data_IF_995248041093
#
_entry.id   IF_995248041093
#
_cell.length_a   1.000
_cell.length_b   1.000
_cell.length_c   1.000
_cell.angle_alpha   90.00
_cell.angle_beta   90.00
_cell.angle_gamma   90.00
#
_symmetry.space_group_name_H-M   'P 1'
#
loop_
_entity.id
_entity.type
_entity.pdbx_description
1 polymer ?
#
# COMPACT_ATOMS: atom_id res chain seq x y z
N UNK A 1 -8.72 15.90 10.40
CA UNK A 1 -8.41 15.93 9.11
C UNK A 1 -7.61 16.86 8.23
N UNK A 2 -6.29 16.73 7.64
CA UNK A 2 -5.60 18.52 7.48
C UNK A 2 -5.69 18.12 5.98
N UNK A 3 -5.25 17.93 5.26
CA UNK A 3 -5.37 17.24 3.70
C UNK A 3 -5.08 16.09 3.31
N UNK A 4 -5.13 15.91 1.53
CA UNK A 4 -5.47 14.18 0.84
C UNK A 4 -3.85 14.77 0.47
N UNK A 5 -3.44 13.72 1.16
CA UNK A 5 -1.73 13.33 0.55
C UNK A 5 -1.40 12.31 -0.46
N UNK A 6 -2.99 11.46 -1.12
CA UNK A 6 -2.75 10.45 -2.19
C UNK A 6 -3.92 9.93 -2.54
N UNK A 7 -4.39 10.16 -3.92
CA UNK A 7 -5.31 9.41 -4.32
C UNK A 7 -5.15 8.32 -5.35
N UNK A 8 -4.99 6.95 -5.34
CA UNK A 8 -5.21 5.70 -6.13
C UNK A 8 -5.93 4.99 -6.17
N UNK A 9 -5.81 3.67 -7.50
CA UNK A 9 -6.87 2.84 -7.47
C UNK A 9 -7.74 2.21 -6.29
N UNK A 10 -6.65 2.08 -5.30
CA UNK A 10 -7.50 1.81 -4.28
C UNK A 10 -8.14 2.39 -2.86
N UNK A 11 -7.86 3.73 -2.92
CA UNK A 11 -8.75 4.45 -2.66
C UNK A 11 -7.55 5.99 -1.88
N UNK A 12 -7.78 6.54 -1.00
CA UNK A 12 -7.72 7.67 -0.37
C UNK A 12 -7.06 7.96 0.57
N UNK A 13 -5.39 8.47 0.63
CA UNK A 13 -4.56 8.85 1.64
C UNK A 13 -4.45 9.88 1.94
N UNK A 14 -5.20 10.11 3.40
CA UNK A 14 -5.14 11.63 4.03
C UNK A 14 -3.84 12.01 5.30
N UNK A 15 -3.46 12.76 5.76
CA UNK A 15 -2.93 13.73 6.56
C UNK A 15 -4.00 14.47 7.58
N UNK A 16 -3.67 13.80 8.90
CA UNK A 16 -4.58 13.98 10.04
C UNK A 16 -3.86 14.36 11.54
N UNK A 17 -4.32 14.68 12.36
CA UNK A 17 -3.93 14.75 13.75
C UNK A 17 -4.64 13.34 14.52
N UNK A 18 -3.70 12.83 15.60
CA UNK A 18 -4.51 12.24 16.58
C UNK A 18 -5.14 13.07 17.61
N UNK A 19 -5.72 12.37 18.76
CA UNK A 19 -6.10 13.02 19.77
C UNK A 19 -5.00 13.58 20.83
N UNK A 20 -3.98 13.77 20.49
CA UNK A 20 -2.55 13.84 21.32
C UNK A 20 -1.93 15.01 20.18
N UNK A 21 -2.53 15.36 19.03
CA UNK A 21 -1.79 16.24 17.79
C UNK A 21 -0.51 15.42 17.42
N UNK A 22 -0.46 14.40 17.57
CA UNK A 22 0.42 13.72 16.68
C UNK A 22 0.19 13.54 15.71
N UNK A 23 0.63 13.74 14.23
CA UNK A 23 0.47 14.01 12.52
C UNK A 23 0.46 11.53 12.41
N UNK A 24 -0.85 11.71 11.54
CA UNK A 24 -1.08 10.75 11.14
C UNK A 24 -1.35 10.55 9.95
N UNK A 25 -1.19 9.21 9.08
CA UNK A 25 -1.77 9.15 7.71
C UNK A 25 -3.20 7.86 8.00
N UNK A 26 -3.91 8.68 7.61
CA UNK A 26 -5.33 7.54 7.12
C UNK A 26 -5.21 7.09 5.57
N UNK A 27 -5.59 6.19 5.51
CA UNK A 27 -5.83 5.02 4.51
C UNK A 27 -7.19 5.11 4.40
N UNK A 28 -8.65 6.01 3.47
CA UNK A 28 -9.30 5.40 3.01
C UNK A 28 -9.88 4.20 2.34
N UNK A 29 -10.72 3.18 2.32
CA UNK A 29 -11.13 2.07 1.38
C UNK A 29 -11.78 2.60 0.30
N UNK A 30 -11.65 3.22 -0.66
CA UNK A 30 -12.37 4.13 -1.91
C UNK A 30 -11.70 3.35 -3.23
N UNK A 31 -12.05 2.58 -3.82
CA UNK A 31 -11.60 1.88 -5.31
C UNK A 31 -12.43 2.48 -6.33
N UNK A 32 -11.73 2.79 -6.99
CA UNK A 32 -12.22 4.33 -7.85
C UNK A 32 -12.88 3.30 -9.40
N UNK A 33 -12.54 1.95 -8.79
CA UNK A 33 -13.21 0.95 -10.25
C UNK A 33 -14.55 0.17 -9.65
N UNK A 34 -14.98 0.74 -8.15
CA UNK A 34 -16.11 0.34 -7.54
C UNK A 34 -17.03 1.57 -6.57
N UNK A 35 -16.32 2.49 -6.37
CA UNK A 35 -17.53 3.32 -5.54
C UNK A 35 -16.89 4.56 -6.07
N UNK A 36 -16.85 5.79 -6.06
CA UNK A 36 -17.42 7.24 -6.67
C UNK A 36 -18.03 7.88 -5.11
N UNK A 37 -17.19 9.47 -4.89
CA UNK A 37 -17.69 10.36 -4.41
C UNK A 37 -17.55 11.88 -4.46
N UNK A 38 -19.05 12.10 -4.76
CA UNK A 38 -19.01 13.63 -4.99
C UNK A 38 -18.54 14.69 -4.30
N UNK A 39 -17.52 15.94 -4.50
CA UNK A 39 -17.15 16.81 -3.78
C UNK A 39 -18.11 17.26 -2.60
N UNK A 40 -17.58 17.15 -1.17
CA UNK A 40 -18.31 17.85 -0.23
C UNK A 40 -18.92 16.38 0.44
N UNK A 41 -19.35 15.52 -0.31
CA UNK A 41 -20.35 13.95 0.59
C UNK A 41 -18.91 13.67 1.61
N UNK A 42 -20.06 12.73 2.03
CA UNK A 42 -19.44 11.53 3.32
C UNK A 42 -19.12 10.30 2.74
N UNK A 43 -20.48 10.16 2.03
CA UNK A 43 -21.01 8.79 1.73
C UNK A 43 -20.31 8.38 0.45
N UNK A 44 -19.90 6.94 -0.08
CA UNK A 44 -19.50 6.20 -0.65
C UNK A 44 -20.63 6.33 -2.00
N UNK A 45 -20.40 6.52 -3.16
CA UNK A 45 -22.18 5.97 -4.35
C UNK A 45 -21.24 4.92 -4.67
N UNK A 46 -21.72 3.79 -4.42
CA UNK A 46 -21.29 2.36 -5.32
C UNK A 46 -23.12 1.63 -6.47
N UNK A 47 -22.82 1.08 -7.15
CA UNK A 47 -23.76 0.79 -8.13
C UNK A 47 -23.88 -0.04 -7.79
N UNK A 48 -24.95 -0.65 -7.54
CA UNK A 48 -26.29 -1.77 -7.36
C UNK A 48 -24.98 -3.57 -7.42
N UNK A 49 -25.03 -3.27 -8.76
CA UNK A 49 -24.09 -4.59 -9.79
C UNK A 49 -22.90 -4.71 -9.22
N UNK A 50 -22.05 -3.27 -7.81
CA UNK A 50 -20.75 -3.44 -7.53
C UNK A 50 -21.11 -3.80 -6.37
N UNK A 51 -22.33 -3.69 -5.42
CA UNK A 51 -22.02 -3.90 -3.74
C UNK A 51 -21.36 -4.69 -3.58
N UNK A 52 -21.72 -6.52 -4.03
CA UNK A 52 -20.99 -7.39 -3.18
C UNK A 52 -19.71 -7.20 -3.47
N UNK A 53 -19.25 -6.86 -4.74
CA UNK A 53 -17.53 -6.66 -4.19
C UNK A 53 -17.00 -5.44 -4.15
N UNK A 54 -17.69 -4.27 -3.59
CA UNK A 54 -17.31 -2.94 -2.76
C UNK A 54 -17.52 -3.80 -1.51
N UNK A 55 -18.45 -4.41 -0.67
CA UNK A 55 -18.33 -5.26 0.60
C UNK A 55 -17.15 -5.99 0.75
N UNK A 56 -17.01 -6.88 -0.37
CA UNK A 56 -16.14 -8.12 0.08
C UNK A 56 -14.67 -7.25 0.03
N UNK A 57 -14.35 -6.46 -0.68
CA UNK A 57 -13.09 -5.29 -0.77
C UNK A 57 -12.76 -4.81 0.78
N UNK A 58 -14.10 -3.92 0.93
CA UNK A 58 -14.26 -3.55 2.64
C UNK A 58 -13.54 -4.75 3.61
N UNK A 59 -14.31 -5.81 3.73
CA UNK A 59 -13.80 -6.78 4.18
C UNK A 59 -12.61 -7.33 4.66
N UNK A 60 -12.00 -7.38 2.88
CA UNK A 60 -10.48 -7.97 2.95
C UNK A 60 -9.96 -6.16 3.44
N UNK A 61 -9.72 -5.63 3.29
CA UNK A 61 -8.92 -4.48 3.67
C UNK A 61 -9.17 -3.74 4.64
N UNK A 62 -9.71 -4.79 5.65
CA UNK A 62 -10.29 -4.68 7.08
C UNK A 62 -9.13 -5.87 7.32
N UNK A 63 -9.30 -6.91 7.20
CA UNK A 63 -8.13 -8.24 7.23
C UNK A 63 -6.75 -7.90 7.28
N UNK A 64 -6.68 -7.26 6.01
CA UNK A 64 -4.90 -6.78 5.97
C UNK A 64 -4.65 -5.54 7.08
N UNK A 65 -5.03 -5.00 7.12
CA UNK A 65 -4.82 -3.96 8.29
C UNK A 65 -4.76 -4.92 10.04
N UNK A 66 -5.55 -5.64 9.97
CA UNK A 66 -5.18 -6.50 11.29
C UNK A 66 -4.45 -7.61 11.52
N UNK A 67 -4.11 -7.84 9.55
CA UNK A 67 -2.55 -8.20 9.76
C UNK A 67 -1.48 -7.92 9.94
N UNK A 68 -1.61 -6.43 9.25
CA UNK A 68 -0.27 -5.84 9.14
C UNK A 68 -0.11 -4.59 10.37
N UNK A 69 -1.51 -4.93 11.53
CA UNK A 69 -1.19 -4.18 12.63
C UNK A 69 -0.01 -5.33 13.77
N UNK A 70 0.42 -6.72 13.43
CA UNK A 70 0.55 -7.42 13.81
C UNK A 70 2.57 -7.53 13.82
N UNK A 71 2.72 -6.76 12.79
CA UNK A 71 3.84 -6.81 12.10
C UNK A 71 4.51 -5.58 12.86
N UNK A 72 5.87 -5.22 14.02
CA UNK A 72 6.47 -4.42 14.26
C UNK A 72 8.26 -4.54 13.41
N UNK A 73 8.27 -4.13 12.73
CA UNK A 73 9.52 -4.01 12.05
C UNK A 73 9.67 -2.03 11.74
N UNK A 74 11.36 -1.84 11.70
CA UNK A 74 11.62 -0.45 11.14
C UNK A 74 11.34 -0.11 9.62
N UNK A 75 11.22 -0.86 8.79
CA UNK A 75 11.26 -0.92 7.35
C UNK A 75 9.51 -1.62 6.77
N UNK A 76 8.83 -1.79 7.66
CA UNK A 76 7.21 -1.45 7.50
C UNK A 76 6.38 -0.96 7.86
N UNK A 77 5.81 -0.19 7.38
CA UNK A 77 4.32 0.99 8.05
C UNK A 77 4.15 0.10 9.02
N UNK A 78 3.85 0.75 10.23
CA UNK A 78 2.59 0.74 11.47
C UNK A 78 1.34 1.00 11.10
N UNK A 79 0.75 0.31 11.41
CA UNK A 79 -0.82 0.28 11.43
C UNK A 79 -1.28 0.90 13.04
N UNK A 80 -1.74 2.08 13.34
CA UNK A 80 -2.17 2.26 14.60
C UNK A 80 -3.61 2.08 15.60
N UNK A 81 -4.49 2.03 14.22
CA UNK A 81 -5.48 1.61 14.40
C UNK A 81 -6.01 1.43 13.01
N UNK A 82 -7.60 1.21 12.96
CA UNK A 82 -8.61 1.23 12.09
C UNK A 82 -9.99 1.22 12.54
N UNK A 83 -10.85 1.52 11.88
CA UNK A 83 -12.25 1.98 12.08
C UNK A 83 -13.50 2.05 10.87
N UNK A 84 -14.26 1.51 11.47
CA UNK A 84 -15.77 1.55 10.59
C UNK A 84 -16.38 2.98 10.37
N UNK A 85 -16.37 3.65 9.52
CA UNK A 85 -17.28 4.94 9.33
C UNK A 85 -17.66 5.25 7.85
N UNK A 86 -18.44 6.51 7.56
CA UNK A 86 -18.89 6.54 6.40
C UNK A 86 -19.69 5.48 5.18
N UNK A 87 -20.11 4.43 5.63
CA UNK A 87 -19.56 3.27 4.82
C UNK A 87 -18.46 2.67 4.24
N UNK A 88 -17.27 3.07 5.12
CA UNK A 88 -15.64 2.93 4.61
C UNK A 88 -15.53 2.05 5.55
N UNK A 89 -14.01 1.69 5.44
CA UNK A 89 -12.99 1.13 6.00
C UNK A 89 -11.87 2.44 6.26
N UNK A 90 -11.13 2.86 7.41
CA UNK A 90 -9.97 3.40 7.29
C UNK A 90 -9.15 3.02 8.46
N UNK A 91 -7.89 3.25 8.00
CA UNK A 91 -6.45 2.57 8.40
C UNK A 91 -5.81 3.65 8.77
N UNK A 92 -5.82 3.79 10.26
CA UNK A 92 -4.87 4.92 10.50
C UNK A 92 -3.56 4.09 10.75
N UNK A 93 -2.30 5.26 10.23
CA UNK A 93 -0.73 4.59 10.13
C UNK A 93 -0.29 5.81 10.80
N UNK A 94 1.05 5.27 10.87
CA UNK A 94 2.05 5.87 11.26
C UNK A 94 2.79 7.30 10.49
N UNK A 95 2.44 8.33 10.22
CA UNK A 95 3.14 9.52 9.30
C UNK A 95 4.54 9.37 9.15
N UNK A 96 5.13 9.22 8.33
CA UNK A 96 6.61 9.41 7.73
C UNK A 96 6.87 10.63 6.81
N UNK A 97 7.63 11.44 7.47
CA UNK A 97 8.50 12.34 7.26
C UNK A 97 9.10 11.99 6.07
N UNK A 98 9.42 12.53 5.22
CA UNK A 98 10.15 12.44 3.35
C UNK A 98 9.61 12.26 2.58
N UNK A 99 10.38 11.00 1.82
CA UNK A 99 9.76 10.66 0.03
C UNK A 99 9.68 9.46 -0.01
N UNK A 100 8.69 9.36 -1.57
CA UNK A 100 8.95 7.48 -1.90
C UNK A 100 10.71 7.80 -2.29
N UNK A 101 10.96 6.71 -2.66
CA UNK A 101 12.06 6.24 -3.74
C UNK A 101 11.97 6.60 -4.81
N UNK A 102 10.47 6.58 -6.04
CA UNK A 102 10.25 7.18 -6.71
C UNK A 102 10.15 9.07 -7.21
N UNK A 103 9.97 9.34 -6.16
CA UNK A 103 10.10 10.86 -5.88
C UNK A 103 11.64 11.00 -6.02
N UNK A 104 12.36 10.50 -5.23
CA UNK A 104 14.14 10.97 -5.11
C UNK A 104 14.50 10.25 -6.61
N UNK A 105 13.99 9.30 -7.26
CA UNK A 105 14.68 8.77 -8.60
C UNK A 105 13.71 10.33 -9.65
N UNK A 106 12.89 10.53 -9.73
CA UNK A 106 12.62 11.91 -10.34
C UNK A 106 13.73 12.81 -10.48
N UNK A 107 13.11 13.62 -8.75
CA UNK A 107 13.96 14.93 -8.80
C UNK A 107 15.46 14.79 -9.11
N UNK A 108 16.09 13.29 -8.96
CA UNK A 108 17.25 12.92 -9.48
C UNK A 108 17.46 13.14 -10.64
N UNK A 109 16.62 13.06 -12.00
CA UNK A 109 16.68 12.96 -13.63
C UNK A 109 16.29 14.26 -13.65
N UNK A 110 15.85 15.08 -13.25
CA UNK A 110 15.47 16.60 -12.94
C UNK A 110 16.81 17.38 -13.08
N UNK A 111 17.71 17.35 -12.27
CA UNK A 111 18.29 17.81 -12.00
C UNK A 111 19.32 17.17 -12.25
N UNK A 112 19.77 16.56 -13.60
CA UNK A 112 20.70 15.80 -14.44
C UNK A 112 21.37 15.40 -13.64
N UNK A 113 21.82 14.92 -12.40
CA UNK A 113 22.68 14.28 -11.52
C UNK A 113 22.58 12.87 -12.00
N UNK A 114 23.86 12.77 -12.65
CA UNK A 114 24.20 11.05 -13.13
C UNK A 114 24.63 10.05 -12.26
N UNK A 115 24.47 11.09 -10.80
CA UNK A 115 24.73 9.47 -9.58
C UNK A 115 23.82 10.19 -8.44
N UNK A 116 22.86 9.77 -8.78
CA UNK A 116 21.98 9.71 -7.46
C UNK A 116 22.40 9.07 -6.19
N UNK A 117 22.23 8.07 -6.79
CA UNK A 117 22.74 6.92 -5.55
C UNK A 117 24.22 6.06 -6.01
N UNK A 118 24.80 6.32 -4.67
CA UNK A 118 25.79 5.21 -4.48
C UNK A 118 25.36 3.50 -4.55
N UNK A 119 25.93 2.97 -5.16
CA UNK A 119 25.71 1.34 -4.98
C UNK A 119 26.00 0.98 -3.39
N UNK A 120 27.09 1.09 -2.46
CA UNK A 120 26.36 1.34 -1.10
C UNK A 120 25.26 1.99 -0.64
N UNK A 121 24.89 3.09 -0.89
CA UNK A 121 23.35 3.58 -0.41
C UNK A 121 22.35 2.23 -1.08
N UNK A 122 22.17 2.04 -2.26
CA UNK A 122 21.32 0.98 -2.85
C UNK A 122 21.46 -0.64 -2.09
N UNK A 123 22.02 -0.80 -2.07
CA UNK A 123 22.83 -2.55 -1.19
C UNK A 123 22.10 -2.44 0.31
N UNK A 124 22.19 -1.09 0.99
CA UNK A 124 21.15 -0.82 2.03
C UNK A 124 20.24 -0.35 2.60
N UNK A 125 19.69 0.60 1.19
CA UNK A 125 18.33 0.62 1.21
C UNK A 125 17.63 -0.73 0.80
N UNK A 126 18.16 -1.65 -0.15
CA UNK A 126 17.44 -2.88 0.09
C UNK A 126 17.88 -4.17 0.94
N UNK A 127 18.35 -3.59 1.38
CA UNK A 127 19.13 -4.60 3.00
C UNK A 127 17.64 -4.36 3.95
N UNK A 128 17.36 -3.37 4.09
CA UNK A 128 16.67 -2.75 4.90
C UNK A 128 14.95 -3.66 4.35
N UNK A 129 14.70 -3.03 3.28
CA UNK A 129 13.28 -3.70 2.57
C UNK A 129 13.35 -5.21 2.44
N UNK A 130 14.56 -5.84 2.28
CA UNK A 130 14.78 -7.39 2.38
C UNK A 130 14.62 -8.06 3.93
N UNK A 131 14.63 -7.15 4.81
CA UNK A 131 14.73 -7.32 6.13
C UNK A 131 13.25 -7.24 6.16
N UNK A 132 12.35 -6.00 6.14
CA UNK A 132 11.40 -5.95 6.76
C UNK A 132 10.50 -6.79 5.83
N UNK A 133 10.45 -7.37 4.28
CA UNK A 133 9.81 -8.08 3.74
C UNK A 133 9.54 -9.56 4.01
N UNK A 134 11.00 -9.89 4.60
CA UNK A 134 11.20 -11.43 5.57
C UNK A 134 9.96 -11.61 6.51
N UNK A 135 10.37 -10.71 7.44
CA UNK A 135 8.68 -10.64 8.47
C UNK A 135 7.80 -10.26 8.20
N UNK A 136 7.45 -9.47 6.88
CA UNK A 136 5.99 -9.65 6.14
C UNK A 136 5.32 -11.36 5.82
N UNK A 137 6.52 -11.81 5.23
CA UNK A 137 6.69 -13.24 4.83
C UNK A 137 6.28 -14.29 5.85
N UNK A 138 7.12 -14.27 7.17
CA UNK A 138 6.45 -15.23 7.83
C UNK A 138 5.60 -14.81 8.72
N UNK A 139 4.83 -14.01 8.54
CA UNK A 139 2.87 -13.44 8.57
C UNK A 139 2.53 -13.88 7.85
N UNK A 140 2.71 -14.85 6.90
CA UNK A 140 2.22 -15.24 5.61
C UNK A 140 1.02 -14.16 4.95
N UNK A 141 2.05 -12.98 4.98
CA UNK A 141 1.75 -12.16 4.52
C UNK A 141 2.57 -11.62 3.08
N UNK A 142 2.25 -11.02 1.80
CA UNK A 142 2.63 -10.54 0.69
C UNK A 142 2.30 -9.24 0.42
N UNK A 143 3.30 -8.61 0.03
CA UNK A 143 3.11 -7.13 -0.55
C UNK A 143 2.53 -6.78 -1.71
N UNK A 144 3.02 -7.67 -2.43
CA UNK A 144 2.47 -7.73 -4.33
C UNK A 144 2.73 -6.53 -4.78
N UNK A 145 2.78 -5.29 -4.71
CA UNK A 145 2.83 -3.91 -5.34
C UNK A 145 4.45 -3.31 -4.64
N UNK A 146 5.30 -3.97 -4.83
CA UNK A 146 7.03 -3.64 -4.35
C UNK A 146 7.21 -2.99 -5.58
N UNK A 147 7.70 -1.51 -5.57
CA UNK A 147 8.30 -0.37 -6.50
C UNK A 147 8.75 0.36 -5.78
N UNK A 148 9.24 1.38 -6.65
CA UNK A 148 9.94 2.52 -6.09
C UNK A 148 8.37 3.60 -5.61
N UNK A 149 7.43 3.75 -5.88
CA UNK A 149 6.85 4.56 -5.15
C UNK A 149 6.23 3.74 -3.66
N UNK A 150 6.24 2.88 -3.60
CA UNK A 150 5.60 1.68 -1.93
C UNK A 150 6.86 1.66 -1.23
N UNK A 151 7.96 1.76 -1.52
CA UNK A 151 9.38 2.18 -0.74
C UNK A 151 9.33 3.37 -0.61
N UNK A 152 9.26 4.24 0.77
CA UNK A 152 9.24 5.30 1.82
C UNK A 152 10.93 5.81 1.76
N UNK A 153 11.35 6.87 1.32
CA UNK A 153 12.69 7.04 2.33
C UNK A 153 12.34 8.25 3.30
N UNK A 154 12.57 8.08 4.39
CA UNK A 154 12.33 8.79 5.91
C UNK A 154 13.46 9.41 5.96
N UNK A 155 13.08 10.66 6.59
CA UNK A 155 14.31 12.16 6.71
C UNK A 155 15.48 11.67 7.12
N UNK A 156 15.18 10.74 8.34
CA UNK A 156 16.35 9.91 8.98
C UNK A 156 16.79 8.51 7.82
N UNK A 157 16.71 8.87 6.85
CA UNK A 157 17.43 7.62 5.64
C UNK A 157 17.28 6.10 6.05
N UNK A 158 15.96 6.02 6.16
CA UNK A 158 15.59 4.48 6.50
C UNK A 158 14.60 4.27 5.53
N UNK A 159 14.39 2.74 4.90
CA UNK A 159 13.25 2.43 3.82
C UNK A 159 12.06 1.67 4.53
N UNK A 160 11.15 2.31 4.36
CA UNK A 160 9.89 1.81 4.79
C UNK A 160 9.07 1.33 3.75
N UNK A 161 8.38 0.40 4.26
CA UNK A 161 7.40 -0.72 2.85
C UNK A 161 6.25 0.14 3.28
N UNK A 162 5.64 0.92 2.12
CA UNK A 162 4.09 1.51 2.42
C UNK A 162 3.23 1.04 1.29
N UNK A 163 1.77 0.43 1.87
CA UNK A 163 0.80 0.28 0.80
C UNK A 163 1.12 -1.07 0.48
N UNK A 164 0.49 -1.94 0.90
CA UNK A 164 0.50 -3.03 1.17
C UNK A 164 -1.56 -3.56 0.86
N UNK A 165 -1.71 -2.86 0.00
CA UNK A 165 -3.29 -2.84 -0.39
C UNK A 165 -3.58 -3.46 -2.21
N UNK A 166 -2.17 -4.01 -2.32
CA UNK A 166 -2.34 -4.94 -3.97
C UNK A 166 -2.84 -6.31 -3.61
N UNK A 167 -2.57 -6.97 -2.68
CA UNK A 167 -2.16 -8.00 -2.20
C UNK A 167 -3.47 -8.58 -2.17
N UNK A 168 -4.58 -8.83 -3.34
CA UNK A 168 -6.49 -9.29 -3.04
C UNK A 168 -6.53 -9.95 -3.59
N UNK A 169 -6.14 -11.71 -3.91
CA UNK A 169 -6.87 -12.91 -4.13
C UNK A 169 -7.72 -12.74 -3.25
N UNK A 170 -8.94 -12.14 -3.95
CA UNK A 170 -10.29 -12.42 -2.74
C UNK A 170 -10.81 -13.63 -3.78
N UNK A 171 -10.75 -14.39 -2.87
CA UNK A 171 -11.29 -16.15 -3.50
C UNK A 171 -12.99 -16.13 -2.87
N UNK A 172 -13.73 -15.46 -3.72
CA UNK A 172 -15.23 -15.20 -3.57
C UNK A 172 -15.91 -17.15 -3.51
N UNK A 173 -16.12 -17.78 -2.64
CA UNK A 173 -17.03 -18.99 -3.11
C UNK A 173 -17.95 -18.92 -4.21
N UNK A 174 -18.07 -17.89 -4.79
CA UNK A 174 -19.54 -18.01 -6.11
C UNK A 174 -17.93 -17.38 -7.20
N UNK A 175 -16.93 -17.60 -7.27
CA UNK A 175 -16.02 -17.50 -8.72
C UNK A 175 -15.57 -15.99 -9.24
N UNK A 176 -16.19 -15.16 -8.38
CA UNK A 176 -15.97 -13.80 -8.47
C UNK A 176 -14.56 -13.38 -8.24
N UNK A 177 -13.35 -13.49 -8.90
CA UNK A 177 -12.00 -12.86 -8.28
C UNK A 177 -12.11 -11.41 -8.80
N UNK A 178 -11.66 -11.07 -7.36
CA UNK A 178 -10.99 -9.61 -7.75
C UNK A 178 -9.48 -9.83 -7.66
N UNK A 179 -8.81 -9.76 -9.25
CA UNK A 179 -7.43 -9.83 -9.87
C UNK A 179 -7.37 -8.86 -8.73
N UNK A 180 -6.23 -8.98 -8.38
CA UNK A 180 -4.94 -8.05 -7.63
C UNK A 180 -4.69 -7.17 -8.78
N UNK A 181 -4.67 -6.04 -8.43
CA UNK A 181 -4.29 -5.15 -9.62
C UNK A 181 -2.58 -5.07 -9.20
N UNK A 182 -2.21 -4.80 -10.30
CA UNK A 182 -0.87 -4.92 -11.02
C UNK A 182 0.18 -3.93 -11.18
N UNK A 183 0.88 -3.55 -11.43
CA UNK A 183 1.96 -2.47 -11.77
C UNK A 183 2.64 -3.07 -13.09
N UNK A 184 2.33 -2.61 -14.17
CA UNK A 184 3.28 -3.29 -15.03
C UNK A 184 4.35 -2.58 -15.12
N UNK A 185 5.53 -3.35 -15.17
CA UNK A 185 6.94 -3.37 -14.95
C UNK A 185 7.33 -4.18 -13.50
N UNK A 186 6.76 -4.16 -12.66
CA UNK A 186 7.19 -4.83 -11.50
C UNK A 186 6.20 -5.66 -11.14
N UNK A 187 5.48 -6.12 -11.93
CA UNK A 187 5.07 -7.36 -11.41
C UNK A 187 5.52 -8.47 -11.97
N UNK A 188 5.49 -9.85 -11.04
CA UNK A 188 6.16 -10.88 -11.58
C UNK A 188 4.74 -11.39 -12.73
N UNK A 189 5.61 -12.64 -14.31
CA UNK A 189 4.92 -12.93 -14.17
C UNK A 189 3.68 -13.74 -13.91
N UNK A 190 3.40 -14.35 -12.45
CA UNK A 190 2.39 -15.35 -12.32
C UNK A 190 1.64 -14.88 -12.22
N UNK A 191 1.52 -13.30 -11.69
CA UNK A 191 0.80 -12.45 -11.67
C UNK A 191 -0.34 -11.93 -12.71
N UNK A 192 -0.23 -12.13 -14.05
CA UNK A 192 -0.59 -12.29 -15.67
C UNK A 192 -1.71 -13.65 -15.60
N UNK A 193 -1.41 -14.62 -14.68
CA UNK A 193 -1.87 -15.48 -15.09
C UNK A 193 -3.34 -16.12 -13.72
N UNK A 194 -4.36 -16.50 -14.46
CA UNK A 194 -5.26 -17.03 -13.63
C UNK A 194 -5.23 -18.26 -12.18
N UNK A 195 -4.26 -19.25 -12.85
CA UNK A 195 -4.46 -20.45 -12.54
C UNK A 195 -2.65 -20.32 -11.72
N UNK A 196 -2.00 -19.25 -11.78
CA UNK A 196 -0.46 -19.42 -10.73
C UNK A 196 -0.77 -19.21 -8.91
N UNK A 197 -0.07 -19.46 -8.67
CA UNK A 197 -0.11 -19.31 -7.35
C UNK A 197 1.06 -18.20 -7.04
N UNK A 198 0.78 -17.42 -6.20
CA UNK A 198 1.32 -16.32 -5.89
C UNK A 198 2.23 -16.61 -4.30
N UNK A 199 3.79 -16.04 -3.97
CA UNK A 199 4.29 -16.72 -2.84
C UNK A 199 5.44 -15.77 -2.22
N UNK A 200 6.15 -15.72 -1.60
CA UNK A 200 7.48 -14.81 -1.53
C UNK A 200 8.15 -14.37 -2.65
N UNK A 201 8.18 -15.32 -3.50
CA UNK A 201 8.73 -15.14 -4.58
C UNK A 201 8.15 -14.17 -5.42
N UNK A 202 7.15 -14.02 -5.67
CA UNK A 202 6.91 -12.74 -5.96
C UNK A 202 6.83 -11.64 -5.74
N UNK A 203 6.94 -11.24 -4.50
CA UNK A 203 7.52 -10.07 -3.97
C UNK A 203 9.07 -10.05 -4.43
N UNK A 204 9.87 -10.90 -4.24
CA UNK A 204 11.14 -11.03 -4.71
C UNK A 204 11.34 -10.64 -6.49
N UNK A 205 10.42 -11.03 -6.78
CA UNK A 205 10.79 -10.74 -8.44
C UNK A 205 10.35 -9.03 -8.66
N UNK A 206 9.84 -8.28 -7.52
CA UNK A 206 9.75 -6.88 -8.10
C UNK A 206 10.70 -6.15 -7.61
N UNK A 207 11.71 -7.03 -6.92
CA UNK A 207 12.93 -6.18 -6.36
C UNK A 207 14.23 -6.38 -7.45
N UNK A 208 14.17 -7.47 -7.87
CA UNK A 208 14.69 -7.60 -9.05
C UNK A 208 14.78 -6.47 -10.35
#
# INVERSE_FOLDING_TARGET
MIRRLAAGGFGVVYLALDMEGQKVAIKEYLPSSLATRAPGELLPVVAPEKLSLYRLGLKSFFEEGRSLAQIAHPSVVSVLNFFRENETVYMVMNFLDGASLQDFIITARELKKQKVFRESTIRSLFDEVLRGLRIVHQHKMLHLDIKPANIFITDDNRAVMIDFGAAREVLSKEGNFIRPMYTPGFAAPEMYRRDASMGPWTDIYAIG
#
